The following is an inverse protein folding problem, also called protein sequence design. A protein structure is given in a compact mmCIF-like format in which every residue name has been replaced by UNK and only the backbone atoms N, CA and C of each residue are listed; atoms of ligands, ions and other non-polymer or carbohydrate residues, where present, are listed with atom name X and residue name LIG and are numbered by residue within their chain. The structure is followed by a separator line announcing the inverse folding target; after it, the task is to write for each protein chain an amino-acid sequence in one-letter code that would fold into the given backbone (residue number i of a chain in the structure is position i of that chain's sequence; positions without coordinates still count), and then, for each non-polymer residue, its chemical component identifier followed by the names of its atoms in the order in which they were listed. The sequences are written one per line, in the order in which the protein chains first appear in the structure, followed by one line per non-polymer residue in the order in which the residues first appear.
data_IF_945881802076
#
_entry.id   IF_945881802076
#
_cell.length_a   1.000
_cell.length_b   1.000
_cell.length_c   1.000
_cell.angle_alpha   90.00
_cell.angle_beta   90.00
_cell.angle_gamma   90.00
#
_symmetry.space_group_name_H-M   'P 1'
#
loop_
_entity.id
_entity.type
_entity.pdbx_description
1 polymer ?
#
# COMPACT_ATOMS: atom_id res chain seq x y z
N UNK A 1 23.37 17.70 -64.48
CA UNK A 1 23.11 18.56 -62.97
C UNK A 1 21.99 18.52 -62.79
N UNK A 2 20.64 18.66 -63.08
CA UNK A 2 19.12 18.74 -62.50
C UNK A 2 18.52 17.53 -62.23
N UNK A 3 19.06 16.15 -62.64
CA UNK A 3 19.05 14.79 -62.13
C UNK A 3 19.18 14.42 -60.95
N UNK A 4 20.57 14.38 -61.06
CA UNK A 4 21.11 14.39 -59.58
C UNK A 4 20.81 15.16 -58.31
N UNK A 5 20.35 15.78 -58.79
CA UNK A 5 19.75 17.28 -57.20
C UNK A 5 18.38 16.58 -56.75
N UNK A 6 17.77 16.17 -57.45
CA UNK A 6 16.61 15.51 -57.32
C UNK A 6 16.72 14.01 -57.09
N UNK A 7 17.64 13.33 -56.84
CA UNK A 7 17.56 12.58 -56.09
C UNK A 7 18.91 12.54 -54.38
N UNK A 8 19.63 13.71 -54.48
CA UNK A 8 19.88 14.36 -52.97
C UNK A 8 18.76 14.39 -52.34
N UNK A 9 17.79 15.32 -53.03
CA UNK A 9 16.68 15.91 -52.16
C UNK A 9 15.63 14.86 -51.54
N UNK A 10 15.71 13.83 -52.66
CA UNK A 10 14.74 12.84 -52.17
C UNK A 10 15.62 12.14 -50.81
N UNK A 11 17.01 11.71 -50.99
CA UNK A 11 17.74 11.01 -49.71
C UNK A 11 17.60 12.11 -48.85
N UNK A 12 17.72 13.39 -48.86
CA UNK A 12 17.44 14.61 -47.74
C UNK A 12 15.96 14.12 -46.88
N UNK A 13 15.24 14.24 -48.04
CA UNK A 13 13.52 14.35 -47.26
C UNK A 13 13.57 12.79 -46.84
N UNK A 14 13.60 11.97 -47.30
CA UNK A 14 13.98 10.48 -46.09
C UNK A 14 14.83 10.40 -45.56
N UNK A 15 15.89 10.97 -45.11
CA UNK A 15 17.15 10.89 -44.00
C UNK A 15 16.18 11.78 -42.37
N UNK A 16 15.32 13.11 -43.14
CA UNK A 16 14.81 14.16 -41.83
C UNK A 16 13.50 13.04 -41.61
N UNK A 17 12.95 12.58 -42.35
CA UNK A 17 11.38 11.85 -41.77
C UNK A 17 12.12 10.90 -41.29
N UNK A 18 13.25 9.91 -41.14
CA UNK A 18 13.62 8.90 -40.31
C UNK A 18 14.27 9.42 -39.10
N UNK A 19 15.10 10.40 -39.08
CA UNK A 19 15.59 11.20 -38.19
C UNK A 19 14.35 12.06 -37.04
N UNK A 20 13.05 11.97 -37.76
CA UNK A 20 12.38 12.37 -36.97
C UNK A 20 10.93 11.76 -36.18
N UNK A 21 11.72 10.52 -36.13
CA UNK A 21 10.84 9.70 -34.63
C UNK A 21 11.74 9.89 -33.79
N UNK A 22 10.88 11.14 -33.14
CA UNK A 22 11.45 10.87 -31.62
C UNK A 22 10.82 10.13 -30.96
N UNK A 23 12.10 9.24 -30.32
CA UNK A 23 11.62 8.38 -29.22
C UNK A 23 11.27 8.94 -28.04
N UNK A 24 9.45 8.83 -28.40
CA UNK A 24 8.59 8.83 -27.07
C UNK A 24 9.36 8.00 -25.99
N UNK A 25 10.57 8.80 -25.05
CA UNK A 25 10.86 8.15 -24.01
C UNK A 25 9.74 8.30 -23.23
N UNK A 26 9.34 6.42 -22.99
CA UNK A 26 8.50 6.61 -21.97
C UNK A 26 8.85 6.84 -20.69
N UNK A 27 7.63 8.14 -20.13
CA UNK A 27 7.48 9.05 -19.43
C UNK A 27 7.93 8.12 -18.00
N UNK A 28 9.04 7.61 -17.93
CA UNK A 28 9.06 6.89 -16.71
C UNK A 28 9.02 7.97 -15.74
N UNK A 29 8.08 8.96 -15.77
CA UNK A 29 7.58 9.24 -14.30
C UNK A 29 6.88 7.68 -13.69
N UNK A 30 7.57 7.52 -12.89
CA UNK A 30 7.38 6.44 -11.72
C UNK A 30 7.12 7.83 -10.58
N UNK A 31 6.04 8.15 -10.68
CA UNK A 31 5.65 9.24 -9.46
C UNK A 31 5.58 7.87 -8.72
N UNK A 32 6.33 8.58 -7.38
CA UNK A 32 6.66 7.25 -6.47
C UNK A 32 5.38 7.05 -6.06
N UNK A 33 5.46 5.52 -5.55
CA UNK A 33 4.04 4.80 -5.39
C UNK A 33 3.42 6.00 -4.16
N UNK A 34 2.53 5.79 -3.66
CA UNK A 34 1.84 6.89 -2.84
C UNK A 34 2.41 5.96 -1.43
N UNK A 35 3.77 6.91 -0.73
CA UNK A 35 4.08 6.04 0.61
C UNK A 35 2.87 5.98 1.65
N UNK A 36 3.04 5.05 1.99
CA UNK A 36 2.10 4.57 3.04
C UNK A 36 2.61 4.47 4.31
N UNK A 37 2.48 5.41 5.32
CA UNK A 37 3.62 4.97 6.25
C UNK A 37 2.49 4.84 7.26
N UNK A 38 2.64 3.79 8.05
CA UNK A 38 2.11 3.34 9.58
C UNK A 38 2.84 4.04 11.00
N UNK A 39 2.24 4.70 11.43
CA UNK A 39 2.49 5.14 13.26
C UNK A 39 1.61 4.64 14.18
N UNK A 40 2.30 3.59 14.91
CA UNK A 40 1.14 2.52 15.89
C UNK A 40 1.36 3.36 17.37
N UNK A 41 0.28 3.04 18.22
CA UNK A 41 0.18 3.18 19.54
C UNK A 41 0.71 1.98 20.26
N UNK A 42 1.54 1.54 19.73
CA UNK A 42 2.31 0.27 20.83
C UNK A 42 3.51 0.83 21.68
N UNK A 43 3.12 -0.49 22.40
CA UNK A 43 4.50 -0.61 23.32
C UNK A 43 5.75 -0.97 22.38
N UNK A 44 6.91 -0.17 22.37
CA UNK A 44 7.56 -0.06 21.90
C UNK A 44 8.74 -1.26 22.18
N UNK A 45 8.58 -1.16 23.18
CA UNK A 45 9.75 -2.42 24.19
C UNK A 45 9.33 -3.85 23.57
N UNK A 46 7.95 -4.01 23.40
CA UNK A 46 7.16 -5.94 23.01
C UNK A 46 6.74 -5.61 21.43
N UNK A 47 6.80 -4.76 21.36
CA UNK A 47 5.98 -4.18 19.60
C UNK A 47 5.02 -5.26 19.63
N UNK A 48 4.50 -5.59 20.98
CA UNK A 48 2.61 -6.19 20.61
C UNK A 48 1.89 -5.37 21.21
N UNK A 49 0.25 -5.03 20.86
CA UNK A 49 -0.73 -5.19 21.40
C UNK A 49 -1.26 -6.04 22.06
N UNK A 50 -2.13 -5.43 23.20
CA UNK A 50 -3.26 -5.89 24.82
C UNK A 50 -3.98 -6.61 23.63
N UNK A 51 -4.67 -7.97 23.97
CA UNK A 51 -5.76 -8.45 23.54
C UNK A 51 -7.00 -7.87 24.18
N UNK A 52 -6.95 -6.98 25.43
CA UNK A 52 -7.84 -6.00 26.20
C UNK A 52 -8.14 -5.07 25.45
N UNK A 53 -6.71 -4.64 24.79
CA UNK A 53 -6.65 -2.81 24.23
C UNK A 53 -6.95 -2.24 22.76
N UNK A 54 -7.42 -1.25 22.03
CA UNK A 54 -7.34 -1.43 21.33
C UNK A 54 -6.29 -1.48 20.07
N UNK A 55 -6.36 -1.24 18.79
CA UNK A 55 -5.28 -1.58 17.87
C UNK A 55 -5.40 0.17 17.48
N UNK A 56 -4.97 0.57 17.50
CA UNK A 56 -4.25 2.27 17.00
C UNK A 56 -3.12 2.52 15.90
N UNK A 57 -3.63 2.63 14.50
CA UNK A 57 -2.91 2.52 13.13
C UNK A 57 -3.10 4.38 12.92
N UNK A 58 -2.18 5.38 13.08
CA UNK A 58 -2.30 6.03 12.18
C UNK A 58 -1.40 5.57 10.46
N UNK A 59 -2.35 6.10 9.58
CA UNK A 59 -2.11 5.64 8.20
C UNK A 59 -1.52 7.09 7.27
N UNK A 60 -0.64 7.28 7.39
CA UNK A 60 -0.74 8.36 6.43
C UNK A 60 -0.22 8.24 4.48
N UNK A 61 -0.93 8.40 4.16
CA UNK A 61 -0.98 8.16 2.45
C UNK A 61 -1.17 9.19 1.48
N UNK A 62 -0.33 10.21 1.64
CA UNK A 62 -0.50 11.56 0.61
C UNK A 62 -1.51 11.53 -0.46
N UNK A 63 -1.82 12.43 -0.88
CA UNK A 63 -2.57 12.27 -1.99
C UNK A 63 -3.64 11.21 -2.61
N UNK A 64 -3.91 10.22 -1.38
CA UNK A 64 -5.16 9.28 -1.29
C UNK A 64 -6.34 9.65 -0.70
N UNK A 65 -7.50 9.61 -1.45
CA UNK A 65 -8.59 10.28 -0.55
C UNK A 65 -9.56 9.03 0.19
N UNK A 66 -8.93 7.68 0.40
CA UNK A 66 -9.55 6.62 1.49
C UNK A 66 -8.32 5.77 1.30
N UNK A 67 -8.55 5.27 2.45
CA UNK A 67 -7.47 3.56 2.62
C UNK A 67 -8.99 2.67 3.45
N UNK A 68 -9.12 1.15 3.00
CA UNK A 68 -9.67 0.19 3.38
C UNK A 68 -8.52 -1.05 3.78
N UNK A 69 -8.96 -1.06 5.31
CA UNK A 69 -8.14 -2.12 5.66
C UNK A 69 -8.49 -3.35 6.32
N UNK A 70 -7.80 -4.48 5.56
CA UNK A 70 -8.00 -6.04 5.69
C UNK A 70 -7.45 -6.83 6.56
N UNK A 71 -7.65 -7.02 7.92
CA UNK A 71 -7.45 -8.26 8.74
C UNK A 71 -7.17 -9.29 7.68
N UNK A 72 -5.98 -10.05 8.05
CA UNK A 72 -5.82 -11.50 7.19
C UNK A 72 -5.49 -12.12 8.70
N UNK A 73 -5.78 -13.14 8.43
CA UNK A 73 -5.06 -14.29 9.46
C UNK A 73 -5.37 -15.83 9.11
N UNK A 74 -4.99 -16.68 9.77
CA UNK A 74 -5.04 -18.19 9.24
C UNK A 74 -6.39 -18.21 9.86
N UNK A 75 -7.06 -18.70 8.47
CA UNK A 75 -8.54 -19.09 8.26
C UNK A 75 -9.41 -17.89 8.24
N UNK A 76 -8.94 -16.98 7.79
CA UNK A 76 -9.64 -16.13 7.18
C UNK A 76 -9.45 -14.23 6.57
N UNK A 77 -10.26 -13.50 6.70
CA UNK A 77 -10.29 -12.44 6.44
C UNK A 77 -10.94 -11.83 6.91
N UNK A 78 -11.00 -10.24 7.18
CA UNK A 78 -11.87 -9.67 7.87
C UNK A 78 -11.41 -8.27 7.46
N UNK A 79 -12.87 -7.55 6.48
CA UNK A 79 -12.85 -5.82 6.88
C UNK A 79 -12.90 -5.21 8.18
N UNK A 80 -12.21 -4.45 8.05
CA UNK A 80 -11.86 -3.30 9.35
C UNK A 80 -12.43 -2.09 8.98
N UNK A 81 -12.79 -1.85 7.98
CA UNK A 81 -13.26 -0.60 7.66
C UNK A 81 -13.05 -0.46 6.89
N UNK A 82 -13.13 1.01 6.31
CA UNK A 82 -12.51 2.00 5.42
C UNK A 82 -12.94 3.60 5.88
N UNK A 83 -11.64 4.15 5.87
CA UNK A 83 -11.17 5.25 6.32
C UNK A 83 -11.42 6.65 5.32
N UNK A 84 -11.89 7.68 5.22
CA UNK A 84 -11.61 8.76 4.53
C UNK A 84 -10.18 9.62 5.33
N UNK A 85 -8.93 9.69 3.91
CA UNK A 85 -7.67 10.46 4.45
C UNK A 85 -8.38 12.24 4.63
N UNK A 86 -8.03 12.56 5.78
CA UNK A 86 -8.03 13.89 5.79
C UNK A 86 -6.53 14.25 6.19
N UNK A 87 -6.25 15.46 5.42
CA UNK A 87 -4.96 15.95 5.93
C UNK A 87 -3.92 15.05 5.28
N UNK A 88 -3.72 14.36 4.44
CA UNK A 88 -3.06 13.00 4.16
C UNK A 88 -2.39 12.02 4.82
N UNK A 89 -3.60 11.84 6.28
CA UNK A 89 -3.47 10.90 7.13
C UNK A 89 -4.89 10.45 7.41
N UNK A 90 -5.27 9.10 7.83
CA UNK A 90 -5.99 8.62 8.32
C UNK A 90 -5.61 7.50 9.85
N UNK A 91 -6.86 7.25 10.44
CA UNK A 91 -6.36 6.16 12.06
C UNK A 91 -7.58 5.53 12.29
N UNK A 92 -7.31 4.66 11.96
CA UNK A 92 -8.08 2.90 12.54
C UNK A 92 -8.02 2.96 14.15
N UNK A 93 -8.81 3.01 14.81
CA UNK A 93 -9.10 2.43 16.31
C UNK A 93 -9.87 1.36 16.33
N UNK A 94 -9.77 -0.05 16.78
CA UNK A 94 -10.49 -0.84 16.82
C UNK A 94 -10.12 -1.80 17.98
N UNK A 95 -10.76 -2.20 18.67
CA UNK A 95 -10.38 -3.72 20.03
C UNK A 95 -9.71 -4.58 19.12
N UNK A 96 -8.99 -4.68 19.96
CA UNK A 96 -7.84 -5.81 19.31
C UNK A 96 -8.38 -7.03 19.42
N UNK A 97 -9.43 -7.52 19.84
CA UNK A 97 -10.19 -8.82 19.56
C UNK A 97 -11.52 -8.64 18.45
N UNK A 98 -11.17 -7.37 17.94
CA UNK A 98 -12.43 -7.18 16.89
C UNK A 98 -11.70 -7.97 15.19
N UNK A 99 -9.95 -7.98 15.29
CA UNK A 99 -9.40 -8.62 13.92
C UNK A 99 -9.92 -9.61 13.72
N UNK A 100 -10.56 -9.94 14.27
CA UNK A 100 -10.81 -11.41 13.73
C UNK A 100 -12.59 -11.59 13.52
N UNK A 101 -13.36 -12.46 12.69
CA UNK A 101 -14.62 -12.40 12.79
C UNK A 101 -15.59 -13.14 13.46
N UNK A 102 -14.85 -14.49 14.27
CA UNK A 102 -15.14 -14.94 14.94
C UNK A 102 -14.27 -15.50 15.78
N UNK A 103 -14.72 -15.82 17.30
CA UNK A 103 -13.35 -16.83 17.77
C UNK A 103 -12.48 -16.03 18.75
N UNK A 104 -10.91 -16.48 19.48
CA UNK A 104 -10.42 -15.50 20.04
C UNK A 104 -9.45 -15.37 19.56
N UNK A 105 -8.83 -14.20 19.72
CA UNK A 105 -7.22 -13.87 19.52
C UNK A 105 -6.59 -14.96 19.63
N UNK A 106 -5.50 -16.27 18.85
CA UNK A 106 -5.25 -17.34 18.88
C UNK A 106 -3.99 -17.01 19.59
N UNK A 107 -3.20 -17.72 20.85
CA UNK A 107 -2.28 -17.46 21.32
C UNK A 107 -1.60 -16.55 21.98
N UNK A 108 -3.11 -15.45 22.10
CA UNK A 108 -2.93 -14.42 22.98
C UNK A 108 -3.70 -14.47 24.59
N UNK A 109 -2.91 -15.81 24.93
CA UNK A 109 -3.16 -16.43 26.42
C UNK A 109 -2.21 -15.97 27.47
N UNK A 110 -2.49 -16.52 28.37
CA UNK A 110 -1.59 -16.22 30.16
C UNK A 110 -0.23 -16.63 29.74
N UNK A 111 0.07 -17.90 29.17
CA UNK A 111 1.10 -18.32 28.27
C UNK A 111 1.09 -18.76 26.74
N UNK A 112 1.87 -17.59 26.13
CA UNK A 112 1.60 -17.91 24.98
C UNK A 112 2.22 -19.53 24.08
N UNK A 113 1.67 -19.59 23.06
CA UNK A 113 2.09 -20.93 22.80
C UNK A 113 3.52 -20.45 22.29
N UNK A 114 4.29 -21.19 21.68
CA UNK A 114 5.91 -20.29 21.49
C UNK A 114 6.03 -20.16 20.47
N UNK A 115 5.11 -20.13 19.39
CA UNK A 115 5.45 -20.04 17.99
C UNK A 115 4.21 -18.47 17.97
N UNK A 116 5.12 -17.37 17.74
CA UNK A 116 4.03 -15.77 17.44
C UNK A 116 3.41 -15.52 16.38
N UNK A 117 3.59 -17.12 15.20
CA UNK A 117 2.49 -16.89 14.29
C UNK A 117 1.47 -17.38 15.11
N UNK A 118 0.99 -17.64 15.68
CA UNK A 118 -0.45 -17.85 15.71
C UNK A 118 -1.32 -16.43 16.67
N UNK A 119 -0.68 -16.00 17.02
CA UNK A 119 -0.98 -14.16 17.26
C UNK A 119 -0.79 -13.35 16.88
N UNK A 120 0.05 -13.26 15.82
CA UNK A 120 0.35 -12.16 14.46
C UNK A 120 -0.98 -12.32 13.15
N UNK A 121 -1.39 -11.10 13.16
CA UNK A 121 -1.93 -10.72 11.93
C UNK A 121 -1.66 -9.57 10.90
N UNK A 122 -1.89 -10.02 9.59
CA UNK A 122 -1.62 -8.94 8.49
C UNK A 122 -2.70 -8.02 8.63
N UNK A 123 -2.45 -7.00 8.49
CA UNK A 123 -3.25 -5.84 8.18
C UNK A 123 -2.82 -5.35 6.72
N UNK A 124 -3.82 -5.57 5.48
CA UNK A 124 -3.30 -5.08 4.08
C UNK A 124 -4.24 -3.87 4.20
N UNK A 125 -3.66 -2.40 3.68
CA UNK A 125 -3.91 -1.04 3.30
C UNK A 125 -4.09 -0.40 2.36
N UNK A 126 -5.22 -0.78 1.63
CA UNK A 126 -5.37 -0.26 -0.07
C UNK A 126 -6.05 0.97 0.26
N UNK A 127 -4.86 2.10 -0.20
CA UNK A 127 -5.07 3.08 -0.63
C UNK A 127 -5.88 3.89 -1.88
N UNK A 128 -6.76 4.63 -2.01
CA UNK A 128 -7.52 5.10 -3.18
C UNK A 128 -7.11 5.66 -3.79
N UNK A 129 -6.12 6.25 -4.73
CA UNK A 129 -5.84 7.69 -5.36
C UNK A 129 -6.80 8.26 -6.42
N UNK A 130 -6.51 9.45 -6.51
CA UNK A 130 -7.82 10.51 -7.38
C UNK A 130 -7.63 9.76 -9.10
N UNK A 131 -6.68 8.61 -8.98
CA UNK A 131 -6.51 8.36 -10.50
C UNK A 131 -7.58 7.41 -10.87
N UNK A 132 -8.20 6.26 -9.73
CA UNK A 132 -9.02 5.72 -8.61
C UNK A 132 -7.86 4.28 -9.07
N UNK A 133 -6.57 4.35 -8.74
CA UNK A 133 -5.35 3.41 -8.52
C UNK A 133 -5.64 3.16 -7.37
N UNK A 134 -5.26 1.51 -7.37
CA UNK A 134 -5.02 1.14 -5.28
C UNK A 134 -3.66 0.95 -5.21
N UNK A 135 -2.84 2.05 -4.22
CA UNK A 135 -1.50 1.47 -3.00
C UNK A 135 -1.84 0.27 -2.63
N UNK A 136 -0.86 -0.43 -2.39
CA UNK A 136 -1.13 -1.15 -1.48
C UNK A 136 -0.03 -1.70 -0.46
N UNK A 137 0.00 -1.73 0.86
CA UNK A 137 0.89 -2.27 1.87
C UNK A 137 0.39 -2.84 2.88
N UNK A 138 1.40 -3.65 3.55
CA UNK A 138 1.47 -4.58 4.76
C UNK A 138 1.65 -4.05 5.85
N UNK A 139 0.88 -4.39 6.83
CA UNK A 139 1.04 -4.09 8.36
C UNK A 139 1.05 -5.26 9.17
N UNK A 140 1.96 -5.68 9.99
CA UNK A 140 2.11 -6.93 10.88
C UNK A 140 1.71 -6.54 12.43
N UNK A 141 0.30 -6.89 12.97
CA UNK A 141 0.09 -6.98 14.49
C UNK A 141 0.47 -8.24 15.23
N UNK A 142 1.03 -8.06 16.36
CA UNK A 142 1.17 -9.10 17.38
C UNK A 142 0.10 -8.64 18.55
N UNK A 143 -0.75 -9.74 18.85
CA UNK A 143 -1.73 -9.38 19.92
C UNK A 143 -1.16 -10.61 21.21
N UNK A 144 -0.90 -9.84 22.34
CA UNK A 144 -1.06 -10.83 23.87
C UNK A 144 -1.75 -10.24 25.01
N UNK A 145 -1.40 -10.90 25.95
CA UNK A 145 -2.30 -10.79 26.60
C UNK A 145 -1.83 -9.49 27.27
#
# INVERSE_FOLDING_TARGET
MKRTIYHLLLLLVTAITLASCEKEEENFRVTPPTQIIFDDFIDKNTADYKVTGNIDLKISAPGASTVRILSTYTGGSKDLGTLAIANGSATLSIPARSVRTTGTVVGAGSNPTSTRAANTYTFKVDATMPDASVATRYFTAVIVQ
#
